data_IF_948089508597
#
_entry.id   IF_948089508597
#
_cell.length_a   1.000
_cell.length_b   1.000
_cell.length_c   1.000
_cell.angle_alpha   90.00
_cell.angle_beta   90.00
_cell.angle_gamma   90.00
#
_symmetry.space_group_name_H-M   'P 1'
#
loop_
_entity.id
_entity.type
_entity.pdbx_description
1 polymer ?
#
# COMPACT_ATOMS: atom_id res chain seq x y z
N UNK A 1 35.11 26.38 5.62
CA UNK A 1 34.12 26.79 4.94
C UNK A 1 33.29 26.03 5.23
N UNK A 2 31.92 26.78 6.01
CA UNK A 2 30.91 26.16 6.79
C UNK A 2 29.50 26.80 5.61
N UNK A 3 28.93 26.40 4.61
CA UNK A 3 27.83 26.50 3.65
C UNK A 3 27.14 25.47 4.38
N UNK A 4 26.04 26.35 5.42
CA UNK A 4 24.50 25.98 5.51
C UNK A 4 24.01 27.17 4.76
N UNK A 5 23.57 25.67 4.05
CA UNK A 5 22.14 26.36 2.71
C UNK A 5 20.69 26.80 3.36
N UNK A 6 20.22 27.86 3.62
CA UNK A 6 19.54 28.01 4.38
C UNK A 6 17.98 27.16 3.91
N UNK A 7 17.19 26.40 4.09
CA UNK A 7 16.21 25.56 4.38
C UNK A 7 14.89 26.78 4.27
N UNK A 8 14.32 26.71 3.25
CA UNK A 8 13.06 27.78 3.18
C UNK A 8 11.54 26.98 3.82
N UNK A 9 11.60 27.72 4.90
CA UNK A 9 10.52 27.87 6.04
C UNK A 9 9.33 27.41 4.93
N UNK A 10 8.87 26.49 5.01
CA UNK A 10 7.12 26.45 4.84
C UNK A 10 6.43 25.53 6.31
N UNK A 11 5.51 26.32 6.72
CA UNK A 11 4.81 25.63 7.81
C UNK A 11 3.29 25.29 7.64
N UNK A 12 3.14 24.42 6.14
CA UNK A 12 1.50 23.84 6.26
C UNK A 12 1.62 22.64 5.31
N UNK A 13 2.23 21.48 5.94
CA UNK A 13 1.22 19.91 5.95
C UNK A 13 1.80 18.93 6.40
N UNK A 14 1.63 18.81 7.56
CA UNK A 14 1.65 17.15 8.44
C UNK A 14 0.40 16.32 8.38
N UNK A 15 0.74 16.17 6.90
CA UNK A 15 0.39 15.02 6.01
C UNK A 15 1.75 14.95 5.23
N UNK A 16 2.11 13.65 6.19
CA UNK A 16 2.82 12.72 5.65
C UNK A 16 2.20 12.14 4.54
N UNK A 17 2.48 12.62 3.10
CA UNK A 17 2.07 11.86 2.12
C UNK A 17 1.85 10.61 2.07
N UNK A 18 1.15 9.67 2.00
CA UNK A 18 1.47 8.51 2.64
C UNK A 18 2.74 7.50 1.60
N UNK A 19 3.42 6.53 2.00
CA UNK A 19 4.58 6.32 1.26
C UNK A 19 3.84 5.85 0.39
N UNK A 20 5.01 5.44 -0.90
CA UNK A 20 4.11 4.70 -2.00
C UNK A 20 4.11 3.31 -1.49
N UNK A 21 3.32 2.84 -2.46
CA UNK A 21 2.95 1.20 -2.05
C UNK A 21 4.25 0.38 -2.44
N UNK A 22 5.39 0.39 -3.26
CA UNK A 22 6.51 0.00 -2.48
C UNK A 22 7.51 0.25 -1.72
N UNK A 23 7.11 0.84 -1.08
CA UNK A 23 7.94 1.56 -0.02
C UNK A 23 6.76 1.13 1.38
N UNK A 24 6.21 0.22 1.09
CA UNK A 24 5.50 -0.15 2.85
C UNK A 24 6.29 -1.20 3.59
N UNK A 25 6.24 -1.22 4.80
CA UNK A 25 7.11 -2.35 5.27
C UNK A 25 5.94 -3.22 5.83
N UNK A 26 4.86 -3.49 4.97
CA UNK A 26 3.54 -4.43 5.69
C UNK A 26 2.47 -4.14 5.46
N UNK A 27 1.17 -5.37 5.00
CA UNK A 27 0.20 -5.11 4.29
C UNK A 27 -0.79 -4.57 4.69
N UNK A 28 -0.30 -3.93 5.91
CA UNK A 28 -1.57 -2.84 6.35
C UNK A 28 -1.20 -1.57 6.14
N UNK A 29 0.13 -0.98 5.99
CA UNK A 29 0.73 0.27 5.61
C UNK A 29 0.31 0.30 4.07
N UNK A 30 0.25 -0.93 3.06
CA UNK A 30 0.57 -0.79 2.24
C UNK A 30 -1.17 -0.93 1.36
N UNK A 31 -2.51 -1.26 1.94
CA UNK A 31 -3.74 -1.61 1.70
C UNK A 31 -4.13 0.35 2.13
N UNK A 32 -3.52 1.07 3.51
CA UNK A 32 -4.03 2.05 3.72
C UNK A 32 -3.29 3.14 2.61
N UNK A 33 -1.64 2.66 2.33
CA UNK A 33 -1.60 3.47 1.11
C UNK A 33 -2.45 3.75 -0.16
N UNK A 34 -3.00 2.77 -0.44
CA UNK A 34 -3.74 2.78 -1.17
C UNK A 34 -5.54 3.19 -1.16
N UNK A 35 -5.56 3.16 -0.03
CA UNK A 35 -7.56 3.61 0.68
C UNK A 35 -7.94 2.19 0.35
N UNK A 36 -7.38 1.11 0.55
CA UNK A 36 -8.53 -0.19 0.92
C UNK A 36 -7.55 -0.98 2.20
N UNK A 37 -7.73 0.14 2.95
CA UNK A 37 -7.55 0.04 5.02
C UNK A 37 -8.84 -1.34 5.59
N UNK A 38 -9.90 -0.91 4.79
CA UNK A 38 -10.93 -1.62 5.27
C UNK A 38 -11.09 -2.98 4.92
N UNK A 39 -9.59 -3.84 4.23
CA UNK A 39 -9.49 -5.36 4.06
C UNK A 39 -8.49 -5.52 5.08
N UNK A 40 -7.81 -5.40 5.44
CA UNK A 40 -6.74 -5.57 6.73
C UNK A 40 -7.08 -6.87 7.15
N UNK A 41 -8.29 -6.74 7.90
CA UNK A 41 -8.69 -7.98 8.94
C UNK A 41 -8.76 -9.13 7.96
N UNK A 42 -9.09 -9.15 7.17
CA UNK A 42 -9.00 -10.02 5.81
C UNK A 42 -8.27 -10.61 5.42
N UNK A 43 -7.47 -9.68 4.84
CA UNK A 43 -6.06 -10.20 4.69
C UNK A 43 -5.06 -11.18 5.54
N UNK A 44 -5.47 -10.57 6.52
CA UNK A 44 -4.72 -11.09 8.01
C UNK A 44 -5.66 -12.63 8.21
N UNK A 45 -6.47 -12.46 8.19
CA UNK A 45 -7.41 -13.61 8.67
C UNK A 45 -7.49 -14.81 7.32
N UNK A 46 -6.67 -14.54 6.08
CA UNK A 46 -6.86 -14.92 5.44
C UNK A 46 -5.34 -15.96 5.31
N UNK A 47 -4.21 -15.36 5.99
CA UNK A 47 -2.64 -15.80 5.86
C UNK A 47 -2.02 -14.56 5.08
N UNK A 48 -2.37 -13.71 4.67
CA UNK A 48 -1.45 -12.89 3.75
C UNK A 48 -0.69 -11.83 4.59
N UNK A 49 0.24 -11.89 5.15
CA UNK A 49 0.77 -11.45 6.45
C UNK A 49 2.44 -10.58 5.90
N UNK A 50 2.44 -10.86 4.56
CA UNK A 50 3.54 -10.45 3.86
C UNK A 50 3.47 -9.89 2.75
N UNK A 51 4.43 -8.80 2.72
CA UNK A 51 3.81 -8.07 1.01
C UNK A 51 4.70 -8.96 -0.20
N UNK A 52 5.75 -9.81 -0.03
CA UNK A 52 6.04 -10.54 -0.88
C UNK A 52 4.76 -11.59 -1.17
N UNK A 53 4.18 -12.44 -0.26
CA UNK A 53 2.97 -13.40 -0.91
C UNK A 53 1.68 -12.18 -1.50
N UNK A 54 1.50 -11.16 -0.51
CA UNK A 54 0.54 -10.06 -1.20
C UNK A 54 1.03 -10.12 -3.45
N UNK A 55 2.27 -9.63 -3.51
CA UNK A 55 2.92 -9.65 -4.46
C UNK A 55 2.34 -10.90 -5.64
N UNK A 56 1.99 -11.82 -5.04
CA UNK A 56 1.44 -13.02 -6.60
C UNK A 56 0.12 -13.09 -6.13
N UNK A 57 -0.92 -12.50 -5.60
CA UNK A 57 -2.11 -12.57 -5.67
C UNK A 57 -2.25 -12.28 -7.09
N UNK A 58 -3.90 -12.82 -6.97
CA UNK A 58 -4.44 -12.74 -8.77
C UNK A 58 -6.19 -12.31 -8.18
N UNK A 59 -6.96 -12.21 -9.20
CA UNK A 59 -8.36 -12.51 -9.08
C UNK A 59 -8.80 -13.20 -7.69
N UNK A 60 -8.77 -14.57 -8.23
CA UNK A 60 -9.42 -15.40 -7.29
C UNK A 60 -9.06 -15.55 -6.15
N UNK A 61 -7.78 -14.62 -5.88
CA UNK A 61 -7.49 -15.00 -4.26
C UNK A 61 -8.05 -13.56 -3.64
N UNK A 62 -8.24 -12.39 -4.02
CA UNK A 62 -9.06 -11.29 -4.15
C UNK A 62 -10.25 -12.01 -4.01
N UNK A 63 -10.94 -12.21 -4.46
CA UNK A 63 -12.77 -13.74 -3.82
C UNK A 63 -12.62 -14.01 -2.78
N UNK A 64 -11.63 -15.02 -2.55
CA UNK A 64 -11.73 -15.41 -1.54
C UNK A 64 -11.09 -14.97 -0.27
N UNK A 65 -10.77 -13.84 -0.47
CA UNK A 65 -10.88 -12.47 0.31
C UNK A 65 -11.72 -11.73 0.96
N UNK A 66 -12.60 -11.63 0.03
CA UNK A 66 -14.13 -11.19 0.37
C UNK A 66 -14.09 -9.61 -0.40
N UNK A 67 -13.07 -9.03 -1.15
CA UNK A 67 -12.91 -8.38 -2.07
C UNK A 67 -14.04 -8.37 -3.52
N UNK A 68 -15.25 -8.15 -3.02
CA UNK A 68 -16.41 -8.54 -4.65
C UNK A 68 -16.35 -7.88 -5.22
N UNK A 69 -15.77 -5.88 -4.99
CA UNK A 69 -16.15 -5.21 -6.05
C UNK A 69 -15.13 -4.86 -6.75
N UNK A 70 -15.55 -5.03 -7.99
CA UNK A 70 -14.71 -4.53 -9.50
C UNK A 70 -13.87 -3.55 -9.18
N UNK A 71 -14.39 -2.16 -8.57
CA UNK A 71 -13.51 -1.37 -8.57
C UNK A 71 -12.35 -1.21 -7.88
N UNK A 72 -13.03 -2.34 -6.56
CA UNK A 72 -11.56 -2.56 -5.10
C UNK A 72 -10.82 -3.71 -6.16
N UNK A 73 -11.15 -4.65 -6.88
CA UNK A 73 -10.38 -5.61 -7.51
C UNK A 73 -9.32 -5.08 -8.08
N UNK A 74 -9.50 -4.00 -8.89
CA UNK A 74 -8.99 -3.61 -9.86
C UNK A 74 -7.58 -2.64 -9.28
N UNK A 75 -8.25 -1.82 -8.04
CA UNK A 75 -7.24 -0.94 -7.37
C UNK A 75 -6.09 -1.74 -6.95
N UNK A 76 -6.47 -2.59 -6.05
CA UNK A 76 -5.64 -3.71 -5.28
C UNK A 76 -4.72 -4.46 -6.20
N UNK A 77 -5.45 -4.62 -7.79
CA UNK A 77 -4.37 -5.52 -8.47
C UNK A 77 -3.46 -4.60 -9.15
N UNK A 78 -4.13 -3.45 -9.56
CA UNK A 78 -3.06 -2.27 -10.29
C UNK A 78 -2.02 -1.90 -9.15
N UNK A 79 -2.43 -2.25 -7.86
CA UNK A 79 -0.86 -1.65 -7.09
C UNK A 79 0.01 -3.27 -6.69
N UNK A 80 -0.67 -4.07 -6.95
CA UNK A 80 -0.06 -5.45 -6.49
C UNK A 80 0.99 -5.18 -7.76
N UNK A 81 0.55 -5.05 -9.11
CA UNK A 81 1.92 -4.76 -10.17
C UNK A 81 2.84 -3.62 -9.86
N UNK A 82 2.84 -2.42 -9.30
CA UNK A 82 3.80 -1.72 -8.37
C UNK A 82 4.61 -2.53 -7.57
N UNK A 83 4.39 -3.52 -6.85
CA UNK A 83 5.31 -4.03 -5.97
C UNK A 83 5.97 -5.55 -6.45
N UNK A 84 5.92 -5.60 -7.73
CA UNK A 84 6.52 -6.18 -8.47
C UNK A 84 7.64 -6.13 -8.90
N UNK A 85 7.66 -4.51 -9.36
CA UNK A 85 8.59 -3.65 -10.26
C UNK A 85 9.80 -3.37 -9.57
N UNK A 86 10.06 -3.79 -8.48
CA UNK A 86 11.38 -3.47 -7.25
C UNK A 86 11.49 -4.61 -6.59
#
# INVERSE_FOLDING_TARGET
VLSVSPSPSQPLLDQRVPPPPSACGSVSEWLRAIKMERYQQDFLQAGFTSLDVVAHLNTEDLLRVGVTLAGHQKKILSSIQTLRIH
#
